data_IF_700174691813
#
_entry.id   IF_700174691813
#
_cell.length_a   1.000
_cell.length_b   1.000
_cell.length_c   1.000
_cell.angle_alpha   90.00
_cell.angle_beta   90.00
_cell.angle_gamma   90.00
#
_symmetry.space_group_name_H-M   'P 1'
#
loop_
_entity.id
_entity.type
_entity.pdbx_description
1 polymer ?
#
# COMPACT_ATOMS: atom_id res chain seq x y z
N UNK A 1 8.80 9.90 -3.35
CA UNK A 1 8.98 8.78 -2.35
C UNK A 1 10.31 8.04 -2.15
N UNK A 2 11.22 7.91 -3.14
CA UNK A 2 13.34 7.56 -3.23
C UNK A 2 13.85 8.49 -2.76
N UNK A 3 13.18 9.75 -2.88
CA UNK A 3 14.48 10.47 -1.86
C UNK A 3 13.84 11.27 -0.51
N UNK A 4 12.33 10.36 -0.19
CA UNK A 4 12.08 10.50 1.51
C UNK A 4 13.01 9.25 2.02
N UNK A 5 12.61 7.90 1.09
CA UNK A 5 13.89 7.04 1.90
C UNK A 5 15.17 6.86 1.77
N UNK A 6 15.95 8.07 0.86
CA UNK A 6 17.38 8.35 0.87
C UNK A 6 17.62 9.00 1.93
N UNK A 7 16.78 9.87 2.28
CA UNK A 7 16.64 11.16 3.37
C UNK A 7 16.37 10.48 4.96
N UNK A 8 16.16 8.93 5.05
CA UNK A 8 15.80 8.69 6.05
C UNK A 8 16.14 6.97 6.37
N UNK A 9 17.04 7.12 5.30
CA UNK A 9 17.90 5.62 5.44
C UNK A 9 18.56 5.03 6.41
N UNK A 10 18.71 3.82 7.47
CA UNK A 10 18.98 3.46 8.42
C UNK A 10 20.08 2.87 8.03
N UNK A 11 19.78 1.18 6.85
CA UNK A 11 20.58 0.65 6.40
C UNK A 11 20.31 0.36 5.30
N UNK A 12 21.60 -0.71 4.60
CA UNK A 12 21.24 -1.11 3.19
C UNK A 12 19.85 -1.67 2.94
N UNK A 13 18.84 -2.12 2.14
CA UNK A 13 17.73 -2.77 2.02
C UNK A 13 17.75 -3.21 0.05
N UNK A 14 18.26 -4.15 -0.08
CA UNK A 14 18.14 -4.36 -1.06
C UNK A 14 17.08 -4.10 -2.21
N UNK A 15 15.70 -5.13 -1.69
CA UNK A 15 14.64 -4.90 -2.40
C UNK A 15 14.39 -3.29 -2.53
N UNK A 16 14.21 -2.03 -1.53
CA UNK A 16 13.86 -0.68 -1.81
C UNK A 16 14.83 0.05 -2.89
N UNK A 17 16.29 -0.83 -2.99
CA UNK A 17 17.57 -0.08 -4.21
C UNK A 17 16.49 -0.50 -5.48
N UNK A 18 16.34 -2.14 -5.42
CA UNK A 18 15.85 -2.80 -6.41
C UNK A 18 14.36 -1.91 -6.99
N UNK A 19 13.59 -1.43 -6.22
CA UNK A 19 12.56 -1.03 -6.51
C UNK A 19 12.28 0.50 -6.92
N UNK A 20 13.34 0.88 -6.27
CA UNK A 20 13.44 2.38 -6.61
C UNK A 20 13.99 2.72 -8.11
N UNK A 21 14.76 1.61 -8.09
CA UNK A 21 15.16 1.03 -10.25
C UNK A 21 14.28 0.79 -10.89
N UNK A 22 13.06 -0.33 -10.62
CA UNK A 22 12.20 -0.37 -11.59
C UNK A 22 10.56 0.42 -11.79
N UNK A 23 11.05 0.45 -10.65
CA UNK A 23 8.96 1.55 -10.52
C UNK A 23 9.13 2.75 -11.66
N UNK A 24 10.06 3.72 -11.86
CA UNK A 24 10.62 4.97 -12.68
C UNK A 24 10.48 3.80 -14.11
N UNK A 25 10.87 2.96 -13.96
CA UNK A 25 10.58 1.74 -15.62
C UNK A 25 10.09 1.46 -16.37
N UNK A 26 9.42 1.05 -15.54
CA UNK A 26 7.46 0.45 -15.76
C UNK A 26 6.33 0.86 -15.56
N UNK A 27 6.57 2.08 -15.27
CA UNK A 27 5.12 3.64 -15.06
C UNK A 27 4.51 3.16 -16.60
N UNK A 28 2.98 2.47 -15.58
CA UNK A 28 2.05 1.73 -16.71
C UNK A 28 1.52 3.63 -17.63
N UNK A 29 1.34 3.27 -18.93
CA UNK A 29 1.21 4.38 -19.83
C UNK A 29 -0.46 4.97 -19.13
N UNK A 30 -0.49 6.43 -19.37
CA UNK A 30 -1.73 7.20 -19.17
C UNK A 30 -1.16 8.55 -18.09
N UNK A 31 -2.43 9.54 -18.32
CA UNK A 31 -2.26 10.37 -17.42
C UNK A 31 -3.64 10.66 -16.53
N UNK A 32 -4.10 9.78 -16.92
CA UNK A 32 -5.64 9.90 -15.54
C UNK A 32 -5.51 10.75 -14.42
N UNK A 33 -6.03 11.76 -14.02
CA UNK A 33 -6.30 12.50 -12.73
C UNK A 33 -7.23 12.15 -11.97
N UNK A 34 -7.33 11.64 -10.68
CA UNK A 34 -8.71 11.74 -9.92
C UNK A 34 -8.20 12.33 -8.64
N UNK A 35 -8.96 12.61 -7.81
CA UNK A 35 -9.32 13.03 -5.94
C UNK A 35 -8.87 11.52 -5.77
N UNK A 36 -7.39 11.39 -4.93
CA UNK A 36 -6.79 10.66 -4.05
C UNK A 36 -7.36 10.80 -2.95
N UNK A 37 -7.79 9.61 -2.16
CA UNK A 37 -7.48 10.22 -0.59
C UNK A 37 -6.31 9.84 -0.09
N UNK A 38 -5.55 9.21 -0.26
CA UNK A 38 -4.05 8.81 0.02
C UNK A 38 -3.72 7.92 1.07
N UNK A 39 -4.55 7.26 1.92
CA UNK A 39 -5.38 6.98 3.16
C UNK A 39 -6.45 5.95 2.97
N UNK A 40 -7.09 5.24 1.89
CA UNK A 40 -8.08 4.78 1.47
C UNK A 40 -8.37 3.38 2.15
N UNK A 41 -9.45 2.96 3.34
CA UNK A 41 -8.76 2.05 3.62
C UNK A 41 -10.52 1.91 4.57
N UNK A 42 -10.81 0.85 4.90
CA UNK A 42 -11.76 0.26 6.34
C UNK A 42 -11.78 1.21 7.51
N UNK A 43 -10.53 1.35 7.80
CA UNK A 43 -10.58 2.49 9.38
C UNK A 43 -10.64 3.75 9.07
N UNK A 44 -10.34 4.49 8.22
CA UNK A 44 -11.09 5.35 7.69
C UNK A 44 -12.41 5.58 7.25
N UNK A 45 -13.24 5.18 7.29
CA UNK A 45 -14.87 4.77 6.96
C UNK A 45 -15.67 4.55 8.04
N UNK A 46 -16.48 5.62 8.23
CA UNK A 46 -17.76 5.29 8.58
C UNK A 46 -18.64 4.27 8.45
N UNK A 47 -19.05 3.51 8.84
CA UNK A 47 -19.81 2.58 8.55
C UNK A 47 -21.21 2.51 9.45
N UNK A 48 -22.91 2.69 8.35
CA UNK A 48 -23.93 2.67 9.13
C UNK A 48 -24.00 1.70 9.88
N UNK A 49 -24.93 2.68 11.43
CA UNK A 49 -25.02 1.07 12.58
C UNK A 49 -25.79 -0.05 12.09
N UNK A 50 -26.39 -0.30 10.97
CA UNK A 50 -27.73 -1.46 10.52
C UNK A 50 -27.08 -1.79 8.88
N UNK A 51 -26.69 -0.89 8.48
CA UNK A 51 -26.85 -1.12 6.86
C UNK A 51 -24.98 -1.16 5.85
N UNK A 52 -25.18 -2.18 5.06
CA UNK A 52 -23.85 -2.51 4.28
C UNK A 52 -23.51 -1.23 3.81
N UNK A 53 -23.60 -0.05 4.03
CA UNK A 53 -22.99 1.55 3.49
C UNK A 53 -22.02 2.12 4.17
N UNK A 54 -21.19 2.81 3.44
CA UNK A 54 -20.35 4.07 4.14
C UNK A 54 -20.95 4.85 3.98
N UNK A 55 -21.19 5.61 4.98
CA UNK A 55 -21.78 6.87 5.43
C UNK A 55 -21.17 8.49 5.78
N UNK A 56 -19.79 7.87 5.69
CA UNK A 56 -18.45 9.36 5.98
C UNK A 56 -16.69 8.09 5.26
N UNK A 57 -16.24 9.20 4.89
CA UNK A 57 -15.00 8.62 4.57
C UNK A 57 -13.90 10.27 5.40
N UNK A 58 -13.29 9.68 6.41
CA UNK A 58 -12.30 10.35 7.29
C UNK A 58 -10.81 10.07 6.72
N UNK A 59 -10.32 11.52 7.87
CA UNK A 59 -9.20 11.65 7.48
C UNK A 59 -8.37 12.05 5.85
N UNK A 60 -8.86 12.91 5.27
CA UNK A 60 -8.80 13.43 4.19
C UNK A 60 -6.96 14.47 4.14
N UNK A 61 -6.21 14.27 5.00
CA UNK A 61 -5.34 15.19 5.16
C UNK A 61 -3.75 14.93 4.23
N UNK A 62 -4.07 13.47 3.90
CA UNK A 62 -3.25 12.99 2.61
C UNK A 62 -3.35 12.80 1.27
N UNK A 63 -4.87 13.47 1.02
CA UNK A 63 -5.79 13.85 -0.18
C UNK A 63 -5.08 14.53 -1.11
N UNK A 64 -4.34 14.07 -2.51
CA UNK A 64 -4.17 15.28 -3.75
C UNK A 64 -4.79 14.69 -4.78
N UNK A 65 -4.39 15.50 -6.06
CA UNK A 65 -4.88 14.89 -7.39
C UNK A 65 -3.48 13.93 -7.86
N UNK A 66 -4.15 12.69 -8.20
CA UNK A 66 -3.26 11.83 -8.86
C UNK A 66 -3.52 10.69 -9.73
N UNK A 67 -3.21 9.31 -10.24
CA UNK A 67 -3.76 8.54 -10.77
C UNK A 67 -4.66 7.40 -9.96
N UNK A 68 -5.95 7.15 -10.36
CA UNK A 68 -6.55 6.44 -9.35
C UNK A 68 -6.75 5.06 -9.00
N UNK A 69 -5.47 4.61 -9.61
CA UNK A 69 -4.94 3.06 -9.62
C UNK A 69 -4.01 3.24 -8.27
N UNK A 70 -3.21 3.87 -8.38
CA UNK A 70 -2.73 4.31 -6.64
C UNK A 70 -3.22 4.62 -5.44
N UNK A 71 -4.51 5.05 -5.55
CA UNK A 71 -5.29 4.72 -4.40
C UNK A 71 -6.24 3.23 -4.06
N UNK A 72 -6.39 3.00 -5.34
CA UNK A 72 -7.04 1.23 -5.38
C UNK A 72 -5.54 0.39 -4.96
N UNK A 73 -4.68 0.44 -5.08
CA UNK A 73 -3.19 -0.15 -4.99
C UNK A 73 -3.08 0.04 -3.98
N UNK A 74 -3.12 1.09 -3.32
CA UNK A 74 -2.87 1.02 -1.96
C UNK A 74 -3.72 0.28 -0.87
N UNK A 75 -5.52 0.61 -0.62
CA UNK A 75 -6.15 -0.11 -0.43
C UNK A 75 -6.29 -1.49 -0.52
N UNK A 76 -5.65 -2.37 -1.62
CA UNK A 76 -5.28 -3.53 -2.03
C UNK A 76 -4.38 -4.29 -1.24
N UNK A 77 -3.30 -3.60 -0.67
CA UNK A 77 -1.98 -4.31 0.15
C UNK A 77 -2.61 -5.23 1.47
N UNK A 78 -4.17 -4.75 1.45
CA UNK A 78 -4.42 -5.78 2.70
C UNK A 78 -4.48 -7.21 2.34
N UNK A 79 -4.65 -7.61 1.05
CA UNK A 79 -4.62 -9.04 0.39
C UNK A 79 -3.47 -9.71 0.61
N UNK A 80 -2.16 -8.86 0.83
CA UNK A 80 -1.02 -9.48 0.57
C UNK A 80 0.00 -9.42 1.33
N UNK A 81 -0.57 -8.97 2.95
CA UNK A 81 -0.30 -8.73 4.44
C UNK A 81 -0.72 -9.94 5.07
N UNK A 82 0.01 -11.36 5.10
CA UNK A 82 0.10 -12.24 6.19
C UNK A 82 0.77 -12.25 7.30
N UNK A 83 0.87 -13.42 7.56
CA UNK A 83 1.04 -13.70 9.33
C UNK A 83 3.04 -12.68 9.27
N UNK A 84 3.04 -12.02 10.65
CA UNK A 84 4.31 -11.14 10.69
C UNK A 84 3.85 -9.45 10.33
N UNK A 85 2.85 -9.37 9.66
CA UNK A 85 2.36 -7.76 9.76
C UNK A 85 2.46 -6.98 10.55
N UNK A 86 2.41 -7.57 11.96
CA UNK A 86 1.79 -7.13 12.98
C UNK A 86 0.22 -6.70 13.21
N UNK A 87 -0.06 -5.15 13.78
CA UNK A 87 -1.36 -4.81 13.87
C UNK A 87 -2.16 -4.45 12.53
N UNK A 88 -1.71 -4.76 11.41
CA UNK A 88 -2.32 -4.72 10.36
C UNK A 88 -2.25 -5.99 9.52
N UNK A 89 -3.67 -6.70 10.54
CA UNK A 89 -4.16 -8.26 9.95
C UNK A 89 -4.74 -7.74 8.74
N UNK A 90 -3.92 -8.70 7.62
CA UNK A 90 -4.14 -8.96 6.15
C UNK A 90 -5.21 -10.12 6.23
N UNK A 91 -5.13 -10.21 4.57
CA UNK A 91 -6.07 -11.24 4.06
C UNK A 91 -5.41 -12.65 3.74
N UNK A 92 -3.77 -12.53 3.29
CA UNK A 92 -2.99 -13.37 2.85
C UNK A 92 -2.96 -14.55 3.73
N UNK A 93 -3.68 -16.00 3.50
CA UNK A 93 -3.13 -17.23 3.98
C UNK A 93 -4.89 -17.44 4.17
N UNK A 94 -5.68 -16.40 4.88
CA UNK A 94 -7.12 -17.09 4.85
C UNK A 94 -8.27 -17.25 3.48
N UNK A 95 -8.37 -18.29 4.46
CA UNK A 95 -9.87 -19.00 3.44
C UNK A 95 -11.12 -17.31 3.05
N UNK A 96 -10.95 -17.05 2.08
CA UNK A 96 -11.34 -15.75 2.16
C UNK A 96 -12.96 -16.00 1.88
N UNK A 97 -13.80 -17.28 1.25
CA UNK A 97 -14.60 -17.98 0.38
C UNK A 97 -15.26 -18.06 2.35
N UNK A 98 -14.77 -18.80 2.81
CA UNK A 98 -15.09 -18.93 4.44
C UNK A 98 -15.64 -17.75 5.32
N UNK A 99 -14.61 -16.95 4.96
CA UNK A 99 -15.43 -15.41 5.65
C UNK A 99 -16.04 -14.68 5.22
N UNK A 100 -16.60 -15.08 3.78
CA UNK A 100 -17.40 -14.01 2.22
C UNK A 100 -16.22 -12.76 1.82
N UNK A 101 -15.35 -13.02 2.35
CA UNK A 101 -14.24 -11.74 2.18
C UNK A 101 -14.23 -12.06 0.15
N UNK A 102 -14.16 -11.46 -0.41
CA UNK A 102 -13.74 -11.10 -1.78
C UNK A 102 -12.43 -11.47 -2.33
N UNK A 103 -12.23 -12.17 -3.41
CA UNK A 103 -10.74 -12.49 -3.89
C UNK A 103 -10.26 -10.97 -4.34
N UNK A 104 -8.85 -10.96 -3.95
CA UNK A 104 -8.32 -9.24 -4.74
C UNK A 104 -8.62 -9.06 -5.79
N UNK A 105 -8.67 -9.81 -6.90
CA UNK A 105 -9.35 -10.45 -8.34
C UNK A 105 -10.64 -9.41 -8.43
N UNK A 106 -11.53 -10.09 -7.77
CA UNK A 106 -12.91 -10.27 -8.21
C UNK A 106 -13.30 -8.61 -7.32
N UNK A 107 -12.60 -7.93 -6.36
CA UNK A 107 -12.73 -6.57 -6.02
C UNK A 107 -12.15 -5.67 -6.57
N UNK A 108 -10.85 -6.39 -7.83
CA UNK A 108 -10.20 -4.98 -8.54
C UNK A 108 -11.56 -5.07 -9.93
N UNK A 109 -11.71 -6.21 -10.34
CA UNK A 109 -12.60 -6.24 -11.11
C UNK A 109 -14.13 -5.48 -10.92
N UNK A 110 -14.55 -5.88 -9.94
CA UNK A 110 -15.89 -4.73 -9.28
C UNK A 110 -15.50 -2.92 -9.60
N UNK A 111 -13.98 -3.09 -9.07
CA UNK A 111 -13.41 -1.55 -9.03
C UNK A 111 -13.73 -1.01 -11.22
N UNK A 112 -13.09 -2.16 -11.66
CA UNK A 112 -13.19 -1.90 -13.20
C UNK A 112 -14.33 -1.58 -13.52
N UNK A 113 -15.75 -2.41 -13.10
CA UNK A 113 -16.77 -2.60 -13.41
C UNK A 113 -17.16 -0.88 -13.31
N UNK A 114 -17.17 -0.61 -12.21
CA UNK A 114 -17.70 0.76 -11.44
C UNK A 114 -17.05 2.31 -12.19
N UNK A 115 -16.31 1.65 -12.46
CA UNK A 115 -15.51 3.02 -12.88
C UNK A 115 -15.09 2.72 -14.83
N UNK A 116 -15.66 2.23 -14.65
CA UNK A 116 -15.83 2.01 -16.73
C UNK A 116 -14.80 1.77 -17.35
N UNK A 117 -13.73 0.58 -16.77
CA UNK A 117 -12.77 0.37 -17.24
C UNK A 117 -12.94 -1.39 -17.73
N UNK A 118 -12.35 -2.03 -18.77
CA UNK A 118 -12.57 -2.86 -19.34
C UNK A 118 -11.48 -3.70 -18.42
N UNK A 119 -10.19 -3.72 -17.87
CA UNK A 119 -9.25 -4.26 -16.98
C UNK A 119 -8.76 -2.92 -16.52
N UNK A 120 -7.66 -3.85 -15.93
CA UNK A 120 -6.28 -2.79 -15.19
C UNK A 120 -5.01 -3.70 -15.23
N UNK A 121 -4.66 -3.40 -16.66
CA UNK A 121 -3.11 -3.83 -16.70
C UNK A 121 -2.09 -3.48 -15.83
N UNK A 122 -1.43 -4.03 -15.64
CA UNK A 122 0.28 -4.35 -15.11
C UNK A 122 -0.02 -3.98 -13.42
N UNK A 123 -1.32 -4.57 -13.26
CA UNK A 123 -1.76 -4.56 -11.81
C UNK A 123 -0.95 -4.56 -10.97
N UNK A 124 0.26 -5.72 -10.67
CA UNK A 124 1.13 -5.53 -9.63
C UNK A 124 2.21 -4.30 -9.50
N UNK A 125 2.40 -3.62 -10.50
CA UNK A 125 2.59 -1.85 -10.61
C UNK A 125 2.02 -1.21 -9.42
N UNK A 126 0.95 -1.66 -9.53
CA UNK A 126 0.23 -0.36 -8.58
C UNK A 126 0.44 -1.12 -7.21
N UNK A 127 0.15 -1.88 -6.96
CA UNK A 127 0.22 -2.58 -5.52
C UNK A 127 1.86 -2.54 -5.16
N UNK A 128 2.92 -3.03 -6.00
CA UNK A 128 4.23 -2.52 -5.73
C UNK A 128 4.77 -1.79 -5.68
N UNK A 129 3.99 -0.24 -6.45
CA UNK A 129 4.16 0.87 -6.00
C UNK A 129 3.64 1.43 -4.32
N UNK A 130 2.80 1.01 -4.23
CA UNK A 130 2.20 1.06 -2.94
C UNK A 130 2.77 0.82 -1.86
N UNK A 131 3.59 -0.70 -1.98
CA UNK A 131 4.17 -1.09 -0.78
C UNK A 131 5.55 -0.36 -0.14
N UNK A 132 5.68 -0.09 -1.74
CA UNK A 132 7.08 0.95 -1.76
C UNK A 132 6.94 2.20 -1.16
N UNK A 133 6.21 2.88 -1.41
CA UNK A 133 5.50 4.09 -0.49
C UNK A 133 5.12 3.78 0.78
N UNK A 134 4.56 2.63 1.17
CA UNK A 134 4.69 2.32 2.71
C UNK A 134 5.75 2.03 2.89
N UNK A 135 6.95 1.52 2.78
CA UNK A 135 7.94 1.06 3.25
C UNK A 135 8.76 2.61 3.22
N UNK A 136 8.88 3.38 2.68
CA UNK A 136 9.63 4.68 2.59
C UNK A 136 9.26 5.60 3.72
N UNK A 137 7.56 5.38 4.13
CA UNK A 137 6.73 6.13 5.20
C UNK A 137 6.91 5.65 6.60
N UNK A 138 7.10 4.22 6.58
CA UNK A 138 7.25 3.01 7.56
C UNK A 138 9.31 4.13 7.86
N UNK A 139 9.94 3.62 6.75
CA UNK A 139 11.27 3.99 7.13
C UNK A 139 11.83 5.31 7.89
N UNK A 140 10.67 6.46 7.38
CA UNK A 140 10.87 7.57 8.18
C UNK A 140 10.59 7.54 9.50
N UNK A 141 9.30 6.88 9.95
CA UNK A 141 9.06 6.68 10.88
C UNK A 141 10.00 6.20 11.70
N UNK A 142 10.62 5.13 11.41
CA UNK A 142 11.85 4.30 12.21
C UNK A 142 13.01 5.51 12.33
N UNK A 143 13.22 5.95 11.28
CA UNK A 143 14.48 6.98 11.68
C UNK A 143 13.91 8.10 12.06
N UNK A 144 12.76 8.64 12.58
CA UNK A 144 12.61 9.68 13.57
C UNK A 144 12.84 9.19 14.87
N UNK A 145 12.55 8.05 15.42
CA UNK A 145 12.23 7.25 16.42
C UNK A 145 13.99 6.78 17.09
N UNK A 146 14.51 6.39 15.80
CA UNK A 146 16.30 6.48 16.42
C UNK A 146 16.87 8.11 17.35
N UNK A 147 16.58 9.00 16.30
CA UNK A 147 16.61 9.91 16.13
C UNK A 147 16.68 10.91 17.34
N UNK A 148 15.45 10.33 18.54
CA UNK A 148 14.91 10.51 19.40
C UNK A 148 13.95 11.30 19.49
N UNK A 149 13.09 11.70 18.63
CA UNK A 149 11.96 12.36 18.19
C UNK A 149 10.97 11.49 18.29
N UNK A 150 11.02 10.54 18.47
CA UNK A 150 9.90 9.55 18.99
C UNK A 150 10.00 8.33 19.98
N UNK A 151 9.87 8.48 21.56
CA UNK A 151 10.53 7.71 22.21
C UNK A 151 9.27 6.40 22.46
N UNK A 152 9.33 5.76 21.75
CA UNK A 152 8.21 4.31 21.70
C UNK A 152 9.30 3.33 21.97
N UNK A 153 9.23 1.80 22.33
CA UNK A 153 9.99 0.64 22.25
C UNK A 153 9.35 -0.08 21.09
N UNK A 154 8.32 0.62 20.54
CA UNK A 154 7.21 0.40 19.05
C UNK A 154 8.61 0.86 17.80
N UNK A 155 9.45 1.51 18.49
CA UNK A 155 10.21 2.20 17.55
C UNK A 155 10.92 1.06 16.49
N UNK A 156 11.71 0.38 17.52
CA UNK A 156 12.85 -0.49 16.74
C UNK A 156 11.48 -1.16 15.95
N UNK A 157 10.43 -1.75 16.43
CA UNK A 157 9.86 -2.91 15.23
C UNK A 157 9.55 -2.27 14.25
N UNK A 158 9.62 -1.17 13.63
CA UNK A 158 9.38 -0.34 12.05
C UNK A 158 10.58 -0.44 11.53
N UNK A 159 11.60 -0.70 11.47
CA UNK A 159 12.88 -0.69 10.90
C UNK A 159 12.88 -2.21 9.90
N UNK A 160 12.05 -3.41 10.59
CA UNK A 160 11.84 -4.93 10.29
C UNK A 160 10.57 -4.41 9.52
N UNK A 161 9.74 -3.35 9.87
CA UNK A 161 8.44 -3.23 9.12
C UNK A 161 8.77 -3.01 7.52
N UNK A 162 9.47 -1.75 7.16
CA UNK A 162 10.10 -0.94 6.14
C UNK A 162 10.79 -2.39 5.21
N UNK A 163 11.60 -3.22 5.78
CA UNK A 163 12.28 -4.48 4.87
C UNK A 163 11.32 -5.00 4.63
N UNK A 164 9.93 -5.77 5.42
CA UNK A 164 8.99 -6.52 4.87
C UNK A 164 8.09 -6.16 4.07
N UNK A 165 7.72 -4.89 4.14
CA UNK A 165 7.21 -3.69 2.73
C UNK A 165 7.46 -4.04 1.33
N UNK A 166 9.25 -3.57 1.51
CA UNK A 166 10.09 -3.25 0.10
C UNK A 166 10.20 -5.01 -0.14
N UNK A 167 10.29 -5.69 0.61
CA UNK A 167 10.69 -7.54 0.27
C UNK A 167 9.56 -8.12 -0.61
N UNK A 168 8.26 -7.42 0.30
CA UNK A 168 7.31 -8.31 -0.40
C UNK A 168 6.76 -7.13 -2.16
N UNK A 169 6.92 -5.86 -1.78
CA UNK A 169 6.94 -4.76 -3.19
C UNK A 169 7.44 -5.54 -4.15
N UNK A 170 8.78 -6.31 -3.68
CA UNK A 170 10.20 -6.54 -4.57
C UNK A 170 9.57 -7.96 -5.65
N UNK A 171 9.03 -9.07 -4.44
CA UNK A 171 8.27 -10.09 -4.69
C UNK A 171 7.15 -10.22 -6.01
N UNK A 172 7.11 -8.98 -5.73
CA UNK A 172 5.23 -9.09 -6.97
C UNK A 172 5.86 -8.74 -8.28
N UNK A 173 7.05 -7.78 -8.59
CA UNK A 173 7.65 -7.54 -9.82
C UNK A 173 8.80 -7.91 -10.46
N UNK A 174 9.29 -8.84 -9.14
CA UNK A 174 10.75 -9.64 -9.64
C UNK A 174 11.04 -10.24 -10.73
N UNK A 175 9.82 -11.24 -11.16
CA UNK A 175 10.00 -11.84 -12.25
C UNK A 175 9.57 -11.30 -13.75
N UNK A 176 9.60 -9.72 -13.45
CA UNK A 176 9.31 -8.76 -14.82
C UNK A 176 10.45 -8.13 -14.56
N UNK A 177 11.74 -8.26 -13.96
CA UNK A 177 12.93 -7.61 -13.90
C UNK A 177 14.01 -8.01 -14.58
#
# INVERSE_FOLDING_TARGET
WSSQYDLSRTAHLESMELLKSWLPAHIPPGDETRINHGDYRLGNTIVHPTEPRIIAVLDWELSTLGHPLADLGYNCMVWHFGEGFGASEGYAGLDLAALGIPSEKDYVAAYARRTGRKDIPAWDFYVAFSLFRLAAIVQGVYKRGLDGNASSETAKSYGDRARVLADLGWSLVKARA
#
